data_IF_473456985816
#
_entry.id   IF_473456985816
#
_cell.length_a   1.000
_cell.length_b   1.000
_cell.length_c   1.000
_cell.angle_alpha   90.00
_cell.angle_beta   90.00
_cell.angle_gamma   90.00
#
_symmetry.space_group_name_H-M   'P 1'
#
loop_
_entity.id
_entity.type
_entity.pdbx_description
1 polymer ?
#
# COMPACT_ATOMS: atom_id res chain seq x y z
N UNK A 1 -4.73 -33.65 11.53
CA UNK A 1 -2.92 -33.43 10.85
C UNK A 1 -3.36 -33.13 9.71
N UNK A 2 -3.89 -33.64 8.59
CA UNK A 2 -4.59 -33.52 7.04
C UNK A 2 -4.80 -31.66 7.24
N UNK A 3 -5.91 -31.22 7.99
CA UNK A 3 -6.22 -30.10 7.90
C UNK A 3 -5.15 -28.98 8.40
N UNK A 4 -4.08 -28.92 9.28
CA UNK A 4 -3.15 -28.07 9.58
C UNK A 4 -2.02 -27.98 8.49
N UNK A 5 -1.72 -29.44 7.90
CA UNK A 5 -1.15 -29.89 6.06
C UNK A 5 -1.55 -28.49 5.32
N UNK A 6 -2.39 -28.61 4.97
CA UNK A 6 -3.55 -27.64 4.40
C UNK A 6 -3.48 -26.39 4.82
N UNK A 7 -3.48 -25.72 5.83
CA UNK A 7 -3.29 -24.38 6.26
C UNK A 7 -2.35 -23.74 5.73
N UNK A 8 -1.21 -24.45 6.22
CA UNK A 8 0.34 -24.02 6.70
C UNK A 8 0.93 -23.94 5.06
N UNK A 9 0.43 -24.72 4.16
CA UNK A 9 0.40 -25.10 2.34
C UNK A 9 0.05 -23.87 1.83
N UNK A 10 -1.46 -23.76 1.92
CA UNK A 10 -2.23 -22.30 1.47
C UNK A 10 -1.24 -21.33 1.98
N UNK A 11 -1.42 -20.90 3.01
CA UNK A 11 -0.53 -19.57 3.86
C UNK A 11 0.77 -19.50 3.23
N UNK A 12 1.71 -20.42 2.83
CA UNK A 12 3.08 -20.36 2.61
C UNK A 12 3.04 -20.03 0.95
N UNK A 13 1.49 -20.58 0.34
CA UNK A 13 1.44 -20.03 -1.49
C UNK A 13 0.73 -18.37 -1.48
N UNK A 14 0.32 -18.19 -0.22
CA UNK A 14 -0.23 -16.85 -0.46
C UNK A 14 0.85 -15.43 0.08
N UNK A 15 1.71 -16.48 1.24
CA UNK A 15 3.21 -15.17 1.16
C UNK A 15 3.84 -15.56 0.15
N UNK A 16 3.80 -16.36 -0.82
CA UNK A 16 4.49 -16.42 -2.19
C UNK A 16 4.33 -15.46 -2.52
N UNK A 17 3.05 -15.86 -2.96
CA UNK A 17 2.67 -15.09 -4.08
C UNK A 17 2.59 -13.68 -4.44
N UNK A 18 2.29 -12.70 -3.05
CA UNK A 18 2.27 -11.36 -2.46
C UNK A 18 4.18 -10.70 -3.13
N UNK A 19 5.21 -12.35 -2.77
CA UNK A 19 6.59 -11.62 -2.30
C UNK A 19 7.17 -11.76 -3.80
N UNK A 20 6.88 -12.54 -4.41
CA UNK A 20 7.08 -12.72 -6.41
C UNK A 20 6.31 -11.38 -6.96
N UNK A 21 4.82 -11.02 -6.11
CA UNK A 21 3.97 -9.98 -7.21
C UNK A 21 5.00 -9.08 -8.23
N UNK A 22 5.06 -8.58 -9.58
CA UNK A 22 6.16 -7.92 -10.10
C UNK A 22 5.72 -6.56 -10.03
N UNK A 23 6.53 -5.40 -9.31
CA UNK A 23 6.04 -4.17 -9.54
C UNK A 23 6.33 -3.07 -10.83
N UNK A 24 7.12 -3.90 -11.76
CA UNK A 24 7.81 -3.20 -12.70
C UNK A 24 6.50 -3.86 -14.42
N UNK A 25 6.18 -4.54 -13.85
CA UNK A 25 5.43 -4.90 -15.23
C UNK A 25 4.36 -3.50 -15.92
N UNK A 26 4.51 -3.39 -17.39
CA UNK A 26 4.09 -2.17 -17.65
C UNK A 26 4.55 -0.99 -17.34
N UNK A 27 5.91 -0.96 -17.11
CA UNK A 27 6.60 0.38 -16.21
C UNK A 27 6.13 0.99 -17.35
N UNK A 28 6.07 2.76 -16.57
CA UNK A 28 5.49 3.81 -17.34
C UNK A 28 6.49 5.30 -16.71
N UNK A 29 6.63 6.20 -17.53
CA UNK A 29 7.12 7.37 -17.25
C UNK A 29 5.98 8.06 -16.35
N UNK A 30 6.77 8.77 -14.95
CA UNK A 30 5.31 9.63 -14.98
C UNK A 30 6.17 11.30 -14.56
N UNK A 31 4.92 11.90 -14.99
CA UNK A 31 5.05 13.65 -14.66
C UNK A 31 5.40 14.04 -13.47
N UNK A 32 6.72 13.77 -12.53
CA UNK A 32 6.79 14.49 -11.21
C UNK A 32 7.17 15.67 -11.41
N UNK A 33 6.24 16.78 -10.81
CA UNK A 33 6.22 18.27 -10.92
C UNK A 33 6.42 18.58 -9.26
N UNK A 34 6.86 19.79 -9.15
CA UNK A 34 6.99 20.24 -7.78
C UNK A 34 5.90 20.04 -6.81
N UNK A 35 4.50 20.12 -7.90
CA UNK A 35 2.98 20.22 -7.48
C UNK A 35 3.14 18.89 -6.47
N UNK A 36 3.38 17.69 -7.48
CA UNK A 36 3.27 16.58 -6.73
C UNK A 36 3.77 16.02 -5.50
N UNK A 37 5.23 16.40 -5.77
CA UNK A 37 5.82 16.28 -4.59
C UNK A 37 5.61 17.06 -3.57
N UNK A 38 4.78 18.38 -3.43
CA UNK A 38 3.84 18.87 -2.33
C UNK A 38 2.70 18.50 -2.03
N UNK A 39 2.08 18.07 -2.71
CA UNK A 39 0.46 17.23 -2.65
C UNK A 39 1.08 15.76 -1.55
N UNK A 40 2.22 15.33 -2.08
CA UNK A 40 2.73 14.08 -1.21
C UNK A 40 3.26 14.66 0.24
N UNK A 41 4.23 15.74 0.16
CA UNK A 41 3.99 16.37 1.74
C UNK A 41 2.93 16.71 2.31
N UNK A 42 1.66 17.34 1.87
CA UNK A 42 0.14 17.69 2.61
C UNK A 42 0.18 16.10 2.97
N UNK A 43 -0.11 14.84 2.16
CA UNK A 43 -1.14 13.95 2.44
C UNK A 43 -0.32 13.23 4.23
N UNK A 44 1.46 13.52 3.68
CA UNK A 44 1.89 12.90 4.79
C UNK A 44 1.80 13.33 6.43
N UNK A 45 1.44 15.23 6.16
CA UNK A 45 0.96 15.94 7.36
C UNK A 45 -0.29 16.08 8.02
N UNK A 46 -1.35 15.39 6.92
CA UNK A 46 -2.52 14.74 7.61
C UNK A 46 -2.64 14.02 8.58
N UNK A 47 -2.82 13.96 9.47
CA UNK A 47 -3.21 13.09 11.05
C UNK A 47 -4.23 11.72 10.47
N UNK A 48 -3.68 10.45 10.28
CA UNK A 48 -4.28 9.59 9.50
C UNK A 48 -5.10 8.80 10.71
N UNK A 49 -5.15 7.16 10.39
CA UNK A 49 -6.24 6.34 10.75
C UNK A 49 -7.16 6.66 12.37
N UNK A 50 -7.65 8.33 12.14
CA UNK A 50 -8.65 9.07 12.98
C UNK A 50 -9.68 8.38 12.69
N UNK A 51 -10.84 8.86 13.61
CA UNK A 51 -12.23 8.42 12.99
C UNK A 51 -12.54 9.10 11.29
N UNK A 52 -13.11 8.38 10.46
CA UNK A 52 -13.76 8.95 9.47
C UNK A 52 -15.20 8.45 8.41
N UNK A 53 -15.69 9.64 9.24
CA UNK A 53 -17.00 9.07 8.42
C UNK A 53 -17.48 9.31 7.46
N UNK A 54 -16.86 9.67 6.22
CA UNK A 54 -16.61 9.28 4.57
C UNK A 54 -16.35 7.75 4.86
N UNK A 55 -15.85 7.02 5.13
CA UNK A 55 -15.53 5.92 5.15
C UNK A 55 -16.25 4.92 6.09
N UNK A 56 -16.96 5.71 6.88
CA UNK A 56 -17.47 5.08 8.41
C UNK A 56 -16.11 4.12 8.96
N UNK A 57 -14.84 4.75 8.59
CA UNK A 57 -13.72 3.33 9.45
C UNK A 57 -13.78 4.08 10.62
N UNK A 58 -13.79 3.76 12.02
CA UNK A 58 -14.18 4.19 13.75
C UNK A 58 -12.63 4.74 13.86
N UNK A 59 -11.79 4.67 13.24
CA UNK A 59 -10.34 4.86 14.07
C UNK A 59 -9.65 3.42 14.32
N UNK A 60 -8.19 4.12 14.26
CA UNK A 60 -7.38 3.04 15.11
C UNK A 60 -7.87 2.41 16.64
N UNK A 61 -8.08 1.49 17.13
CA UNK A 61 -8.73 1.28 18.47
C UNK A 61 -7.79 2.07 19.56
N UNK A 62 -6.37 2.11 19.43
CA UNK A 62 -5.59 2.81 19.94
C UNK A 62 -4.74 3.75 19.83
N UNK A 63 -4.15 4.69 20.21
CA UNK A 63 -3.36 6.04 19.69
C UNK A 63 -1.91 4.77 19.00
N UNK A 64 -1.39 4.08 20.23
CA UNK A 64 -0.36 2.94 19.51
C UNK A 64 -0.40 2.74 17.90
N UNK A 65 -1.19 2.10 17.76
CA UNK A 65 -2.24 1.23 16.63
C UNK A 65 -1.85 2.17 15.14
N UNK A 66 -2.95 3.61 15.91
CA UNK A 66 -2.73 4.79 15.01
C UNK A 66 -1.59 5.40 14.04
N UNK A 67 -0.37 5.65 15.88
CA UNK A 67 0.54 6.38 15.18
C UNK A 67 1.72 5.14 14.17
N UNK A 68 1.49 3.99 14.56
CA UNK A 68 2.34 2.60 13.85
C UNK A 68 1.62 2.35 12.64
N UNK A 69 0.29 2.85 12.05
CA UNK A 69 -0.62 2.52 10.94
C UNK A 69 0.08 4.07 10.21
N UNK A 70 -0.12 5.33 11.10
CA UNK A 70 0.15 6.43 10.53
C UNK A 70 1.71 6.48 9.70
N UNK A 71 2.66 6.30 10.74
CA UNK A 71 4.49 5.78 9.99
C UNK A 71 4.22 4.78 8.80
N UNK A 72 3.60 3.84 8.81
CA UNK A 72 4.14 3.08 7.83
C UNK A 72 3.64 3.95 6.01
N UNK A 73 2.10 4.86 6.66
CA UNK A 73 2.34 5.65 5.33
C UNK A 73 2.85 6.70 5.09
N UNK A 74 3.49 7.02 6.19
CA UNK A 74 4.14 8.50 6.64
C UNK A 74 5.70 8.17 5.74
N UNK A 75 6.05 6.60 5.54
CA UNK A 75 7.25 5.86 4.78
C UNK A 75 7.48 6.29 3.83
N UNK A 76 6.34 5.50 3.46
CA UNK A 76 6.27 5.30 1.99
C UNK A 76 6.01 6.51 1.31
N UNK A 77 5.19 7.64 1.62
CA UNK A 77 5.55 8.63 1.26
C UNK A 77 6.62 9.37 1.00
N UNK A 78 7.36 9.66 1.99
CA UNK A 78 8.89 9.73 2.43
C UNK A 78 10.20 9.25 1.56
N UNK A 79 9.72 8.08 0.90
CA UNK A 79 11.01 7.16 0.19
C UNK A 79 10.11 7.75 -1.39
N UNK A 80 9.06 7.99 -1.40
CA UNK A 80 8.81 8.75 -2.80
C UNK A 80 9.30 9.86 -3.21
N UNK A 81 8.63 10.33 -2.21
CA UNK A 81 9.52 11.99 -2.12
C UNK A 81 11.04 11.98 -2.41
N UNK A 82 11.90 10.94 -1.74
CA UNK A 82 13.23 11.10 -1.95
C UNK A 82 13.40 10.16 -3.25
N UNK A 83 12.75 9.29 -4.04
CA UNK A 83 13.31 8.69 -5.44
C UNK A 83 12.34 9.18 -6.16
N UNK A 84 11.59 9.84 -6.17
CA UNK A 84 10.53 9.73 -7.87
C UNK A 84 11.25 11.04 -8.29
N UNK A 85 11.56 11.98 -7.79
CA UNK A 85 12.64 13.04 -8.34
C UNK A 85 14.20 12.53 -9.66
N UNK A 86 14.33 11.58 -9.18
CA UNK A 86 15.48 10.54 -9.56
C UNK A 86 14.47 9.87 -10.70
N UNK A 87 14.06 8.95 -10.18
CA UNK A 87 13.27 7.81 -11.11
C UNK A 87 11.80 7.85 -11.17
N UNK A 88 11.78 8.81 -11.53
CA UNK A 88 10.01 9.32 -12.16
C UNK A 88 9.30 8.08 -12.67
N UNK A 89 9.29 6.75 -12.19
CA UNK A 89 8.55 5.66 -12.57
C UNK A 89 7.35 5.12 -11.90
N UNK A 90 6.58 4.65 -12.48
CA UNK A 90 5.03 3.84 -12.23
C UNK A 90 5.61 2.53 -11.02
N UNK A 91 6.52 1.55 -11.35
CA UNK A 91 7.58 1.00 -10.55
C UNK A 91 8.32 1.21 -9.18
N UNK A 92 8.45 2.61 -9.21
CA UNK A 92 8.81 3.23 -8.17
C UNK A 92 8.14 3.85 -6.85
N UNK A 93 7.19 3.91 -7.30
CA UNK A 93 5.27 3.61 -6.82
C UNK A 93 4.90 2.29 -6.05
N UNK A 94 4.70 1.77 -7.17
CA UNK A 94 4.74 0.19 -6.46
C UNK A 94 5.81 -0.13 -5.65
N UNK A 95 6.68 -0.09 -5.77
CA UNK A 95 8.12 -0.80 -5.00
C UNK A 95 7.63 -0.46 -3.90
N UNK A 96 7.53 1.05 -3.17
CA UNK A 96 7.28 1.82 -1.81
C UNK A 96 6.49 1.55 -1.26
N UNK A 97 5.28 1.05 -2.15
CA UNK A 97 3.88 0.81 -1.62
C UNK A 97 3.80 -0.60 -0.97
N UNK A 98 4.57 -1.77 -1.81
CA UNK A 98 4.97 -3.02 -1.86
C UNK A 98 5.39 -3.49 -0.43
N UNK A 99 6.99 -2.47 -0.07
CA UNK A 99 7.76 -2.61 0.83
C UNK A 99 7.22 -2.21 2.03
N UNK A 100 5.90 -1.13 2.04
CA UNK A 100 5.17 -0.54 2.90
C UNK A 100 4.36 -1.85 3.58
N UNK A 101 3.53 -2.23 2.18
CA UNK A 101 2.88 -3.84 2.55
C UNK A 101 3.01 -4.70 3.20
N UNK A 102 4.16 -4.99 2.90
CA UNK A 102 5.25 -6.22 3.55
C UNK A 102 5.38 -6.24 5.18
N UNK A 103 5.54 -4.82 5.55
CA UNK A 103 5.96 -4.76 6.66
C UNK A 103 4.68 -4.25 7.61
N UNK A 104 3.87 -3.83 6.92
CA UNK A 104 2.58 -3.68 7.69
C UNK A 104 1.86 -4.73 9.03
N UNK A 105 2.52 -5.56 8.47
CA UNK A 105 2.09 -7.15 8.83
C UNK A 105 1.36 -7.54 10.71
N UNK A 106 0.15 -7.47 11.16
CA UNK A 106 -0.70 -7.56 12.20
C UNK A 106 -1.52 -7.21 12.66
N UNK A 107 -2.32 -5.88 11.95
CA UNK A 107 -3.31 -5.37 11.96
C UNK A 107 -4.83 -5.62 11.95
N UNK A 108 -5.84 -5.41 12.72
CA UNK A 108 -7.16 -5.33 11.96
C UNK A 108 -7.58 -5.18 11.10
N UNK A 109 -8.93 -6.07 10.68
CA UNK A 109 -9.22 -5.99 9.08
C UNK A 109 -9.19 -4.57 8.91
N UNK A 110 -9.65 -3.43 9.52
CA UNK A 110 -10.26 -2.50 9.34
C UNK A 110 -8.94 -1.39 8.96
N UNK A 111 -7.81 -1.80 9.93
CA UNK A 111 -6.55 -0.92 9.54
C UNK A 111 -6.32 -1.07 8.17
N UNK A 112 -5.94 -2.97 7.69
CA UNK A 112 -6.01 -2.93 6.49
C UNK A 112 -6.26 -2.54 5.32
N UNK A 113 -7.71 -1.99 5.01
CA UNK A 113 -8.38 -1.36 4.21
C UNK A 113 -8.55 -0.26 4.46
N UNK A 114 -7.87 0.77 5.54
CA UNK A 114 -7.40 1.62 6.06
C UNK A 114 -6.16 2.09 5.15
N UNK A 115 -4.88 1.37 5.13
CA UNK A 115 -3.77 1.52 4.39
C UNK A 115 -4.22 1.71 3.29
N UNK A 116 -4.62 0.82 2.13
CA UNK A 116 -5.12 0.79 1.38
C UNK A 116 -5.81 1.79 0.45
N UNK A 117 -6.78 2.42 1.45
CA UNK A 117 -7.27 3.75 0.88
C UNK A 117 -5.93 5.07 1.09
N UNK A 118 -5.19 4.95 2.11
CA UNK A 118 -4.21 6.13 1.60
C UNK A 118 -3.06 6.08 0.42
N UNK A 119 -2.96 4.52 0.43
CA UNK A 119 -1.71 4.04 -0.84
C UNK A 119 -2.71 4.29 -2.04
N UNK A 120 -3.93 4.21 -1.99
CA UNK A 120 -4.94 4.42 -3.01
C UNK A 120 -4.66 5.81 -3.35
N UNK A 121 -4.86 7.08 -2.40
CA UNK A 121 -4.52 8.52 -2.34
C UNK A 121 -3.07 8.57 -3.15
N UNK A 122 -1.77 8.22 -2.71
CA UNK A 122 -0.94 8.49 -3.01
C UNK A 122 -0.45 8.18 -4.33
N UNK A 123 -1.24 6.33 -4.62
CA UNK A 123 -1.13 6.49 -6.25
C UNK A 123 -1.83 7.59 -7.22
N UNK A 124 -3.16 8.15 -6.93
CA UNK A 124 -3.89 9.42 -7.31
C UNK A 124 -2.95 10.59 -7.58
N UNK A 125 -1.78 11.19 -6.66
CA UNK A 125 -0.96 11.82 -6.42
C UNK A 125 0.01 11.53 -7.56
N UNK A 126 0.60 10.52 -7.61
CA UNK A 126 1.36 10.19 -8.27
C UNK A 126 1.08 10.18 -9.81
N UNK A 127 -0.04 10.37 -10.14
CA UNK A 127 -0.49 9.93 -11.12
C UNK A 127 -0.22 8.23 -11.56
N UNK A 128 -0.64 7.52 -10.89
CA UNK A 128 -0.65 5.90 -10.96
C UNK A 128 -2.27 5.65 -10.56
N UNK A 129 -2.46 5.05 -11.93
CA UNK A 129 -3.91 4.71 -12.34
C UNK A 129 -4.42 3.46 -11.18
N UNK A 130 -3.77 2.26 -11.80
CA UNK A 130 -3.83 0.34 -11.04
C UNK A 130 -2.44 0.33 -10.43
N UNK A 131 -2.83 -0.85 -8.96
CA UNK A 131 -2.13 -1.21 -8.55
C UNK A 131 -1.39 -2.55 -9.25
N UNK A 132 -1.50 -3.17 -10.39
CA UNK A 132 -1.84 -3.80 -10.97
C UNK A 132 -1.77 -5.55 -10.24
N UNK A 133 -3.52 -5.18 -9.53
CA UNK A 133 -3.87 -6.06 -8.06
C UNK A 133 -2.58 -6.15 -7.00
N UNK A 134 -1.77 -5.67 -7.34
CA UNK A 134 -0.48 -5.72 -5.87
C UNK A 134 -1.76 -5.33 -4.65
N UNK A 135 -3.12 -4.86 -4.19
CA UNK A 135 -3.29 -4.98 -2.94
C UNK A 135 -4.39 -6.10 -3.04
N UNK A 136 -4.68 -6.12 -4.10
CA UNK A 136 -5.74 -7.75 -4.10
C UNK A 136 -4.68 -8.55 -3.58
N UNK A 137 -3.71 -9.11 -4.38
CA UNK A 137 -2.75 -10.27 -4.11
C UNK A 137 -2.34 -9.79 -2.14
N UNK A 138 -2.16 -9.07 -1.58
CA UNK A 138 -1.53 -8.34 -0.22
C UNK A 138 -2.97 -8.32 0.66
N UNK A 139 -3.85 -8.07 0.16
CA UNK A 139 -4.87 -8.40 1.05
C UNK A 139 -5.80 -9.48 1.21
N UNK A 140 -5.97 -11.04 -0.04
CA UNK A 140 -6.73 -11.71 -0.12
C UNK A 140 -6.11 -12.33 -0.37
N UNK A 141 -4.65 -12.57 -0.80
CA UNK A 141 -3.75 -13.55 -1.37
C UNK A 141 -4.02 -13.89 -2.63
N UNK A 142 -4.71 -13.45 -3.19
CA UNK A 142 -4.64 -13.48 -4.87
C UNK A 142 -5.19 -11.90 -6.04
N UNK A 143 -5.00 -12.21 -6.91
CA UNK A 143 -5.30 -11.44 -7.93
C UNK A 143 -7.20 -11.68 -7.86
N UNK A 144 -7.85 -10.71 -8.45
CA UNK A 144 -9.07 -10.43 -8.88
C UNK A 144 -9.29 -10.50 -10.34
N UNK A 145 -8.39 -9.77 -11.13
CA UNK A 145 -8.33 -9.48 -12.60
C UNK A 145 -7.56 -10.81 -13.21
N UNK A 146 -8.06 -11.31 -14.43
CA UNK A 146 -6.81 -11.89 -15.36
C UNK A 146 -5.96 -10.75 -16.12
N UNK A 147 -4.85 -10.81 -16.18
CA UNK A 147 -3.83 -9.62 -16.74
C UNK A 147 -4.61 -8.87 -17.82
N UNK A 148 -4.92 -7.61 -17.25
CA UNK A 148 -5.80 -6.18 -18.44
C UNK A 148 -4.51 -4.74 -18.03
#
# INVERSE_FOLDING_TARGET
MILMVTATVLAGIYGLTFSVWPTGFRDMELNVTPEVIQRLRSLQLEHKFGPDPTTFYPGAVTETQRAAAQAAVDSAIQSLIEELPKRPRRSTVLRALKATLADFGMSESEERDQILSYLTKVMRICGVESSAELFNVWRYGFPYGWFF
#
